data_IF_057900461804
#
_entry.id   IF_057900461804
#
_cell.length_a   1.000
_cell.length_b   1.000
_cell.length_c   1.000
_cell.angle_alpha   90.00
_cell.angle_beta   90.00
_cell.angle_gamma   90.00
#
_symmetry.space_group_name_H-M   'P 1'
#
loop_
_entity.id
_entity.type
_entity.pdbx_description
1 polymer ?
#
# COMPACT_ATOMS: atom_id res chain seq x y z
N UNK A 1 10.51 -13.49 -19.11
CA UNK A 1 9.12 -13.30 -19.82
C UNK A 1 8.07 -13.90 -19.16
N UNK A 2 7.28 -13.70 -19.05
CA UNK A 2 6.10 -14.37 -17.63
C UNK A 2 6.19 -13.66 -16.28
N UNK A 3 5.56 -13.07 -15.43
CA UNK A 3 3.76 -12.06 -16.14
C UNK A 3 3.57 -11.70 -14.37
N UNK A 4 3.40 -10.04 -14.92
CA UNK A 4 2.92 -9.42 -14.14
C UNK A 4 2.05 -9.51 -13.63
N UNK A 5 1.55 -10.28 -12.29
CA UNK A 5 0.10 -10.59 -11.87
C UNK A 5 -0.37 -9.68 -11.04
N UNK A 6 -1.32 -8.86 -11.03
CA UNK A 6 -1.54 -7.50 -9.86
C UNK A 6 -2.63 -8.76 -8.87
N UNK A 7 -2.61 -8.47 -7.87
CA UNK A 7 -3.85 -8.88 -6.73
C UNK A 7 -4.34 -7.80 -6.22
N UNK A 8 -5.10 -7.05 -6.87
CA UNK A 8 -6.63 -6.47 -6.58
C UNK A 8 -7.70 -7.64 -5.98
N UNK A 9 -7.64 -7.53 -4.67
CA UNK A 9 -8.70 -8.34 -4.58
C UNK A 9 -10.53 -7.98 -4.74
N UNK A 10 -10.97 -7.96 -5.75
CA UNK A 10 -12.22 -7.82 -6.07
C UNK A 10 -12.73 -9.04 -7.24
N UNK A 11 -13.80 -9.64 -6.00
CA UNK A 11 -15.21 -10.25 -5.89
C UNK A 11 -15.00 -11.47 -6.78
N UNK A 12 -15.39 -12.87 -5.56
CA UNK A 12 -17.03 -13.31 -5.55
C UNK A 12 -17.54 -13.02 -4.55
N UNK A 13 -18.19 -12.21 -3.67
CA UNK A 13 -18.75 -11.91 -2.61
C UNK A 13 -17.17 -11.25 -1.55
N UNK A 14 -16.82 -10.06 -1.39
CA UNK A 14 -16.15 -8.96 -0.86
C UNK A 14 -14.66 -9.79 0.22
N UNK A 15 -13.59 -10.41 0.03
CA UNK A 15 -12.43 -10.16 1.12
C UNK A 15 -11.83 -9.29 1.07
N UNK A 16 -12.35 -8.08 2.03
CA UNK A 16 -11.63 -7.16 2.28
C UNK A 16 -10.32 -7.61 3.33
N UNK A 17 -8.96 -7.26 3.10
CA UNK A 17 -8.09 -7.64 3.24
C UNK A 17 -7.58 -9.81 3.45
N UNK A 18 -8.16 -10.04 2.18
CA UNK A 18 -7.53 -11.30 2.13
C UNK A 18 -8.14 -12.55 2.81
N UNK A 19 -9.26 -12.47 3.38
CA UNK A 19 -9.79 -13.51 4.18
C UNK A 19 -10.70 -13.61 5.55
N UNK A 20 -10.59 -14.00 6.22
CA UNK A 20 -11.74 -14.17 7.95
C UNK A 20 -10.27 -13.73 8.75
N UNK A 21 -8.85 -14.23 8.51
CA UNK A 21 -7.59 -13.73 9.15
C UNK A 21 -6.76 -13.62 8.18
N UNK A 22 -6.32 -12.15 7.80
CA UNK A 22 -5.16 -11.52 6.80
C UNK A 22 -4.26 -11.77 7.68
N UNK A 23 -2.99 -11.40 6.68
CA UNK A 23 -1.70 -10.97 7.25
C UNK A 23 -1.86 -9.90 8.04
N UNK A 24 -2.73 -9.16 8.08
CA UNK A 24 -3.08 -8.09 9.80
C UNK A 24 -3.25 -8.96 11.14
N UNK A 25 -3.43 -9.92 11.21
CA UNK A 25 -4.16 -10.88 12.31
C UNK A 25 -3.86 -12.20 12.45
N UNK A 26 -2.14 -11.85 12.08
CA UNK A 26 -1.10 -13.05 12.38
C UNK A 26 0.27 -13.40 13.19
N UNK A 27 0.51 -13.85 13.85
CA UNK A 27 1.67 -13.42 14.64
C UNK A 27 2.80 -13.61 13.83
N UNK A 28 3.66 -12.70 13.24
CA UNK A 28 4.83 -12.58 12.84
C UNK A 28 6.42 -12.98 13.70
N UNK A 29 6.84 -13.79 12.45
CA UNK A 29 8.86 -13.83 13.88
C UNK A 29 9.33 -13.30 12.95
N UNK A 30 9.82 -12.27 14.08
CA UNK A 30 11.48 -11.76 14.14
C UNK A 30 12.10 -12.64 13.58
N UNK A 31 12.52 -12.04 12.20
CA UNK A 31 14.04 -12.55 11.12
C UNK A 31 15.34 -11.94 11.80
N UNK A 32 15.00 -10.58 11.94
CA UNK A 32 16.91 -10.22 12.23
C UNK A 32 16.19 -8.55 12.60
N UNK A 33 17.14 -7.87 13.57
CA UNK A 33 17.19 -6.70 13.38
C UNK A 33 18.11 -6.06 13.98
N UNK A 34 18.16 -4.56 13.14
CA UNK A 34 19.61 -4.11 13.90
C UNK A 34 19.06 -2.60 14.28
N UNK A 35 19.88 -2.38 15.72
CA UNK A 35 19.13 -1.23 16.84
C UNK A 35 20.22 0.05 16.30
N UNK A 36 21.58 -0.15 15.75
CA UNK A 36 22.42 0.78 15.31
C UNK A 36 22.60 1.24 13.77
N UNK A 37 23.71 2.05 13.81
CA UNK A 37 24.45 2.49 12.98
C UNK A 37 23.39 3.48 11.66
N UNK A 38 23.56 3.18 10.74
CA UNK A 38 22.73 4.13 9.60
C UNK A 38 21.60 4.19 9.20
N UNK A 39 20.99 2.77 9.07
CA UNK A 39 19.84 2.74 8.62
C UNK A 39 19.01 1.47 10.18
N UNK A 40 18.73 1.77 10.81
CA UNK A 40 18.27 1.01 12.01
C UNK A 40 16.98 0.44 11.16
N UNK A 41 16.94 -0.99 11.72
CA UNK A 41 15.72 -2.09 11.17
C UNK A 41 15.39 -3.03 11.58
N UNK A 42 13.91 -3.85 11.14
CA UNK A 42 13.33 -4.53 11.40
C UNK A 42 12.77 -5.64 10.75
N UNK A 43 13.09 -7.09 10.57
CA UNK A 43 12.45 -7.64 9.58
C UNK A 43 11.60 -8.76 10.26
N UNK A 44 10.40 -8.72 9.77
CA UNK A 44 9.41 -9.81 9.93
C UNK A 44 9.49 -10.68 8.98
N UNK A 45 8.89 -11.91 9.03
CA UNK A 45 8.71 -12.86 8.48
C UNK A 45 6.96 -14.03 8.67
N UNK A 46 6.46 -14.28 7.65
CA UNK A 46 5.42 -15.35 8.31
C UNK A 46 5.54 -16.31 6.67
N UNK A 47 5.03 -17.90 7.47
CA UNK A 47 5.24 -18.51 6.24
C UNK A 47 3.20 -18.73 6.47
N UNK A 48 3.25 -18.50 5.10
CA UNK A 48 1.75 -19.17 4.56
C UNK A 48 1.72 -20.09 3.69
N UNK A 49 0.58 -21.24 4.65
CA UNK A 49 0.72 -22.70 4.04
C UNK A 49 -0.24 -22.73 2.86
N UNK A 50 0.20 -23.77 1.84
CA UNK A 50 -0.62 -23.70 0.90
C UNK A 50 -1.93 -24.45 1.43
N UNK A 51 -2.98 -23.32 0.48
CA UNK A 51 -4.35 -23.78 1.32
C UNK A 51 -5.04 -22.37 2.09
N UNK A 52 -3.95 -21.72 2.59
CA UNK A 52 -4.63 -20.62 3.84
C UNK A 52 -5.03 -19.68 2.92
N UNK A 53 -5.95 -19.32 3.67
CA UNK A 53 -7.15 -18.70 2.97
C UNK A 53 -7.91 -18.48 1.95
N UNK A 54 -7.75 -19.77 1.09
CA UNK A 54 -7.66 -20.50 -0.25
C UNK A 54 -6.91 -20.14 -1.23
N UNK A 55 -5.68 -19.45 -0.86
CA UNK A 55 -4.44 -19.32 -1.98
C UNK A 55 -3.96 -20.67 -1.79
N UNK A 56 -3.50 -21.13 -3.36
CA UNK A 56 -2.32 -22.03 -3.46
C UNK A 56 -1.11 -21.38 -3.12
N UNK A 57 -0.70 -22.48 -2.99
CA UNK A 57 0.99 -22.71 -2.76
C UNK A 57 1.38 -22.06 -0.97
N UNK A 58 2.65 -22.20 -1.18
CA UNK A 58 3.08 -21.62 -0.16
C UNK A 58 3.61 -20.24 -0.44
N UNK A 59 3.49 -19.56 0.98
CA UNK A 59 3.95 -18.26 0.29
C UNK A 59 4.91 -17.78 1.74
N UNK A 60 5.98 -17.38 1.44
CA UNK A 60 7.47 -16.70 2.55
C UNK A 60 7.25 -15.54 1.95
N UNK A 61 6.54 -14.46 3.36
CA UNK A 61 6.49 -12.98 3.24
C UNK A 61 7.60 -12.64 4.17
N UNK A 62 8.42 -11.66 4.09
CA UNK A 62 9.48 -10.86 4.50
C UNK A 62 8.79 -9.13 4.48
N UNK A 63 8.89 -8.15 5.89
CA UNK A 63 8.40 -7.11 5.72
C UNK A 63 9.85 -6.37 6.31
N UNK A 64 10.64 -5.23 6.15
CA UNK A 64 11.54 -4.86 6.73
C UNK A 64 11.34 -3.70 6.79
N UNK A 65 10.88 -2.92 8.13
CA UNK A 65 10.93 -1.56 8.77
C UNK A 65 12.35 -1.07 8.25
N UNK A 66 12.95 -0.01 7.85
CA UNK A 66 13.97 0.63 7.75
C UNK A 66 14.10 2.37 8.26
N UNK A 67 14.40 2.48 9.40
CA UNK A 67 15.07 4.39 8.96
C UNK A 67 16.02 4.65 8.37
N UNK A 68 15.83 5.18 7.05
CA UNK A 68 17.14 6.17 6.98
C UNK A 68 17.07 7.34 6.97
N UNK A 69 18.14 8.22 6.70
CA UNK A 69 18.66 9.24 7.62
C UNK A 69 17.60 9.68 8.97
N UNK A 70 16.84 10.89 9.01
CA UNK A 70 17.03 11.72 10.08
C UNK A 70 15.22 11.44 10.27
N UNK A 71 14.69 11.24 9.12
CA UNK A 71 13.13 11.86 8.41
C UNK A 71 12.50 10.48 7.79
N UNK A 72 13.20 9.52 7.04
CA UNK A 72 12.39 8.65 6.71
C UNK A 72 11.97 7.20 6.87
N UNK A 73 11.16 6.69 6.62
CA UNK A 73 11.32 5.60 6.99
C UNK A 73 10.82 4.45 5.75
N UNK A 74 11.95 3.66 5.24
CA UNK A 74 11.55 2.87 4.34
C UNK A 74 10.92 1.16 4.67
N UNK A 75 9.61 1.06 3.99
CA UNK A 75 8.82 -0.22 4.08
C UNK A 75 9.28 -1.34 2.85
N UNK A 76 9.52 -2.46 3.12
CA UNK A 76 10.58 -3.42 2.31
C UNK A 76 9.62 -4.86 2.67
N UNK A 77 9.15 -4.65 1.66
CA UNK A 77 7.48 -6.02 1.61
C UNK A 77 8.61 -7.15 0.19
N UNK A 78 8.51 -7.96 0.63
CA UNK A 78 8.78 -9.44 0.07
C UNK A 78 8.23 -10.88 -0.43
N UNK A 79 7.41 -11.24 -0.98
CA UNK A 79 6.93 -12.75 -1.05
C UNK A 79 7.84 -13.83 -1.79
N UNK A 80 7.71 -14.75 -1.53
CA UNK A 80 8.65 -15.65 -1.94
C UNK A 80 7.71 -17.57 -2.10
N UNK A 81 7.05 -17.44 -3.41
CA UNK A 81 6.45 -18.50 -3.55
C UNK A 81 7.45 -20.04 -4.08
N UNK A 82 7.56 -20.81 -3.35
CA UNK A 82 8.72 -21.84 -3.50
C UNK A 82 8.34 -22.72 -4.34
N UNK A 83 7.04 -23.42 -3.96
CA UNK A 83 6.38 -24.37 -4.80
C UNK A 83 5.32 -24.78 -5.57
N UNK A 84 4.61 -23.68 -5.79
CA UNK A 84 2.91 -23.02 -6.68
C UNK A 84 3.46 -21.90 -7.24
N UNK A 85 3.18 -21.20 -8.12
CA UNK A 85 2.70 -20.15 -8.65
C UNK A 85 1.45 -19.70 -7.61
N UNK A 86 1.68 -18.66 -6.95
CA UNK A 86 0.47 -17.68 -6.11
C UNK A 86 0.37 -16.12 -5.92
N UNK A 87 -0.49 -15.76 -6.21
CA UNK A 87 -0.93 -14.15 -6.55
C UNK A 87 -0.50 -13.75 -5.66
N UNK A 88 0.01 -12.66 -5.24
CA UNK A 88 0.52 -11.96 -4.10
C UNK A 88 0.62 -10.51 -4.61
N UNK A 89 -0.27 -9.36 -3.54
CA UNK A 89 -0.08 -8.28 -3.64
C UNK A 89 0.25 -7.38 -1.82
N UNK A 90 0.88 -7.11 -1.73
CA UNK A 90 1.78 -6.84 -0.11
C UNK A 90 1.40 -4.92 -0.48
N UNK A 91 0.74 -4.39 0.53
CA UNK A 91 0.27 -3.52 1.11
C UNK A 91 0.82 -3.18 2.62
N UNK A 92 1.21 -1.80 2.87
CA UNK A 92 0.98 -1.60 4.14
C UNK A 92 -0.36 -0.55 4.31
N UNK A 93 -1.11 -0.71 5.22
CA UNK A 93 -2.56 -0.20 5.62
C UNK A 93 -2.01 0.71 6.93
N UNK A 94 -0.94 2.01 6.51
CA UNK A 94 -0.95 2.67 7.60
C UNK A 94 -1.93 3.62 7.30
N UNK A 95 -2.94 4.06 8.51
CA UNK A 95 -3.75 5.34 8.32
C UNK A 95 -2.92 6.24 8.86
N UNK A 96 -2.43 7.17 7.66
CA UNK A 96 -1.96 8.75 8.22
C UNK A 96 -3.08 9.56 7.96
N UNK A 97 -3.47 9.80 9.85
CA UNK A 97 -4.19 10.68 10.27
C UNK A 97 -3.63 12.54 10.44
N UNK A 98 -3.49 12.74 9.96
CA UNK A 98 -3.03 14.79 10.30
C UNK A 98 -4.84 15.06 10.49
N UNK A 99 -5.88 14.70 9.62
CA UNK A 99 -7.35 14.99 10.44
C UNK A 99 -7.85 13.61 9.42
N UNK A 100 -8.09 12.80 9.79
CA UNK A 100 -9.20 11.71 9.62
C UNK A 100 -9.89 11.01 8.30
N UNK A 101 -10.91 10.24 8.49
CA UNK A 101 -11.49 9.86 7.46
C UNK A 101 -11.23 7.91 6.24
N UNK A 102 -12.67 7.95 5.51
CA UNK A 102 -12.44 6.84 4.41
C UNK A 102 -12.91 6.72 3.28
N UNK A 103 -13.76 5.47 2.14
CA UNK A 103 -14.17 5.01 1.42
C UNK A 103 -13.93 4.58 0.10
N UNK A 104 -15.07 3.64 -0.70
CA UNK A 104 -15.13 3.10 -1.92
C UNK A 104 -14.33 3.47 -3.36
N UNK A 105 -14.69 2.59 -3.94
CA UNK A 105 -13.75 2.29 -5.63
C UNK A 105 -14.56 2.71 -7.15
N UNK A 106 -14.09 3.12 -7.56
CA UNK A 106 -14.13 3.43 -9.42
C UNK A 106 -12.88 3.79 -10.21
N UNK A 107 -13.13 3.07 -11.39
CA UNK A 107 -11.97 3.13 -12.37
C UNK A 107 -12.05 4.27 -13.56
N UNK A 108 -11.50 5.96 -13.44
CA UNK A 108 -11.74 6.59 -14.60
C UNK A 108 -10.87 7.55 -14.56
N UNK A 109 -10.79 8.61 -15.65
CA UNK A 109 -9.49 9.37 -15.82
C UNK A 109 -9.97 10.30 -14.58
N UNK A 110 -8.91 10.81 -13.96
CA UNK A 110 -9.04 12.06 -12.65
C UNK A 110 -9.28 13.45 -13.22
N UNK A 111 -8.35 13.72 -14.22
CA UNK A 111 -8.40 14.87 -14.89
C UNK A 111 -10.14 15.86 -15.00
N UNK A 112 -10.38 17.08 -14.13
CA UNK A 112 -11.17 17.58 -13.94
C UNK A 112 -12.76 17.40 -13.23
N UNK A 113 -12.48 16.17 -12.32
CA UNK A 113 -13.12 15.30 -11.70
C UNK A 113 -12.87 15.61 -9.97
N UNK A 114 -13.99 15.09 -9.01
CA UNK A 114 -13.78 15.46 -7.93
C UNK A 114 -12.22 14.54 -7.34
N UNK A 115 -11.97 13.44 -8.17
CA UNK A 115 -10.47 13.00 -7.78
C UNK A 115 -9.39 13.60 -8.17
N UNK A 116 -9.54 14.61 -9.07
CA UNK A 116 -8.32 15.30 -9.22
C UNK A 116 -7.29 16.03 -8.37
N UNK A 117 -6.31 15.05 -8.21
CA UNK A 117 -5.04 15.75 -7.33
C UNK A 117 -3.75 15.77 -7.95
N UNK A 118 -3.91 16.01 -9.27
CA UNK A 118 -3.19 16.43 -10.02
C UNK A 118 -2.25 17.96 -9.68
N UNK A 119 -3.03 18.86 -9.42
CA UNK A 119 -2.46 20.12 -8.74
C UNK A 119 -2.99 19.58 -7.11
N UNK A 120 -2.35 20.50 -6.51
CA UNK A 120 -2.77 20.24 -4.62
C UNK A 120 -4.13 20.66 -4.87
N UNK A 121 -4.08 20.64 -3.96
CA UNK A 121 -5.85 20.85 -3.15
C UNK A 121 -5.89 20.07 -1.66
N UNK A 122 -6.79 20.95 -0.83
CA UNK A 122 -7.30 20.62 0.42
C UNK A 122 -8.84 19.46 0.08
N UNK A 123 -8.11 18.14 0.96
CA UNK A 123 -8.91 17.41 0.81
C UNK A 123 -10.11 17.80 1.42
N UNK A 124 -10.84 17.11 1.16
CA UNK A 124 -12.26 17.60 2.14
C UNK A 124 -13.23 18.36 1.05
N UNK A 125 -12.61 19.59 0.41
CA UNK A 125 -13.27 20.75 -0.39
C UNK A 125 -14.24 19.95 -1.35
N UNK A 126 -13.63 18.62 -1.56
CA UNK A 126 -15.33 18.24 -2.88
C UNK A 126 -15.47 16.88 -2.57
N UNK A 127 -15.63 16.62 -1.35
CA UNK A 127 -16.22 15.29 -1.35
C UNK A 127 -17.63 15.45 -1.67
N UNK A 128 -18.16 16.41 -1.00
CA UNK A 128 -19.67 16.31 -1.81
C UNK A 128 -19.64 16.42 -3.44
N UNK A 129 -19.27 15.96 -4.24
CA UNK A 129 -19.16 15.81 -5.15
C UNK A 129 -19.14 14.39 -5.14
N UNK A 130 -19.56 13.35 -4.23
CA UNK A 130 -18.72 12.54 -4.16
C UNK A 130 -19.47 11.75 -3.22
N UNK A 131 -20.70 11.49 -3.87
CA UNK A 131 -22.64 11.07 -3.19
C UNK A 131 -22.72 9.48 -2.90
N UNK A 132 -22.03 8.82 -3.03
CA UNK A 132 -22.19 7.48 -3.61
C UNK A 132 -21.20 7.09 -2.10
N UNK A 133 -19.91 7.59 -1.83
CA UNK A 133 -18.82 7.52 -1.10
C UNK A 133 -18.85 8.09 -0.03
N UNK A 134 -18.71 9.42 -0.19
CA UNK A 134 -18.67 10.62 1.52
C UNK A 134 -17.25 10.36 1.74
N UNK A 135 -16.46 9.47 0.27
CA UNK A 135 -14.91 10.09 0.83
C UNK A 135 -14.12 9.52 -0.31
N UNK A 136 -13.37 9.17 -0.40
CA UNK A 136 -12.07 8.28 -1.19
C UNK A 136 -11.64 7.22 -0.66
N UNK A 137 -11.16 5.95 -1.62
CA UNK A 137 -10.72 4.79 -1.50
C UNK A 137 -10.84 4.32 -3.42
N UNK A 138 -9.99 5.28 -3.88
CA UNK A 138 -9.94 4.71 -5.21
C UNK A 138 -8.45 4.04 -5.13
N UNK A 139 -8.00 3.27 -5.82
CA UNK A 139 -6.35 3.01 -6.47
C UNK A 139 -6.39 4.02 -7.69
N UNK A 140 -5.51 4.99 -7.02
CA UNK A 140 -4.92 5.76 -8.61
C UNK A 140 -3.96 5.07 -9.21
N UNK A 141 -3.89 5.21 -10.48
CA UNK A 141 -3.10 4.02 -11.46
C UNK A 141 -1.78 5.60 -11.53
N UNK A 142 -0.38 5.10 -11.24
CA UNK A 142 0.47 5.71 -10.71
C UNK A 142 1.54 5.82 -12.26
N UNK A 143 1.32 7.57 -12.87
CA UNK A 143 2.62 7.34 -14.04
C UNK A 143 3.96 6.83 -13.61
N UNK A 144 4.73 6.21 -14.03
CA UNK A 144 6.07 6.28 -14.31
C UNK A 144 7.03 6.26 -15.57
N UNK A 145 8.28 6.80 -15.58
CA UNK A 145 8.95 6.23 -17.15
C UNK A 145 9.52 5.36 -16.77
N UNK A 146 9.82 5.27 -18.09
CA UNK A 146 10.45 3.69 -18.39
C UNK A 146 11.96 3.42 -17.61
N UNK A 147 11.84 2.20 -17.05
CA UNK A 147 13.05 2.34 -16.10
C UNK A 147 13.27 2.58 -15.39
N UNK A 148 12.54 3.76 -14.22
CA UNK A 148 12.16 4.16 -12.78
C UNK A 148 11.35 2.71 -11.90
N UNK A 149 12.73 2.88 -10.76
CA UNK A 149 12.08 1.62 -9.70
C UNK A 149 11.26 2.53 -8.69
N UNK A 150 10.98 3.70 -8.59
CA UNK A 150 10.76 4.03 -7.62
C UNK A 150 10.61 5.39 -7.44
N UNK A 151 8.92 5.56 -7.58
CA UNK A 151 8.17 7.68 -8.54
C UNK A 151 7.77 7.82 -7.06
N UNK A 152 7.32 9.15 -7.18
CA UNK A 152 6.48 9.83 -5.75
C UNK A 152 5.42 9.47 -6.15
N UNK A 153 4.52 8.89 -5.36
CA UNK A 153 2.85 8.63 -5.68
C UNK A 153 2.27 9.86 -4.96
N UNK A 154 1.95 10.13 -3.42
CA UNK A 154 1.68 11.80 -2.96
C UNK A 154 2.87 12.70 -2.00
N UNK A 155 1.93 13.49 -2.41
CA UNK A 155 2.72 14.74 -1.26
C UNK A 155 1.36 15.16 -0.22
N UNK A 156 1.41 15.14 1.11
CA UNK A 156 0.70 15.18 2.19
C UNK A 156 1.08 16.15 2.52
N UNK A 157 0.35 17.55 2.96
CA UNK A 157 0.69 18.83 3.25
C UNK A 157 -0.15 19.51 4.10
N UNK A 158 0.16 19.40 6.08
CA UNK A 158 -0.28 19.88 6.29
C UNK A 158 -0.28 21.69 6.44
N UNK A 159 -0.67 22.74 6.60
CA UNK A 159 -0.13 23.86 5.68
C UNK A 159 0.00 24.34 7.59
N UNK A 160 -1.15 24.33 9.01
CA UNK A 160 -1.58 24.90 9.67
C UNK A 160 -0.27 24.54 10.41
N UNK A 161 0.31 23.14 10.63
CA UNK A 161 1.65 23.08 11.63
C UNK A 161 3.13 22.83 10.87
N UNK A 162 2.70 22.59 9.17
CA UNK A 162 4.03 23.12 8.62
C UNK A 162 4.48 21.68 8.55
N UNK A 163 3.68 20.29 8.27
CA UNK A 163 3.89 19.13 8.55
C UNK A 163 4.04 18.43 6.80
N UNK A 164 4.83 17.99 6.20
CA UNK A 164 4.90 17.45 4.98
C UNK A 164 5.00 15.82 5.01
N UNK A 165 4.64 15.11 4.57
CA UNK A 165 4.56 13.59 4.16
C UNK A 165 5.02 13.46 2.65
N UNK A 166 5.91 13.24 2.04
CA UNK A 166 6.50 12.36 0.70
C UNK A 166 6.36 10.98 0.45
N UNK A 167 5.21 10.71 -0.56
CA UNK A 167 5.50 8.93 -0.40
C UNK A 167 6.07 8.63 -1.67
N UNK A 168 6.93 7.56 -2.06
CA UNK A 168 7.34 7.13 -2.45
C UNK A 168 6.93 5.79 -2.84
N UNK A 169 6.91 5.23 -3.87
CA UNK A 169 7.01 3.77 -4.04
C UNK A 169 7.43 3.07 -5.58
N UNK A 170 8.05 1.54 -5.82
CA UNK A 170 7.76 0.98 -6.67
C UNK A 170 6.30 0.40 -7.40
N UNK A 171 5.28 0.63 -6.50
CA UNK A 171 3.80 -0.21 -6.76
C UNK A 171 3.18 0.70 -7.89
N UNK A 172 2.46 0.14 -8.67
CA UNK A 172 1.56 0.76 -9.82
C UNK A 172 0.67 1.62 -9.69
N UNK A 173 0.04 1.06 -8.49
CA UNK A 173 -1.00 2.04 -7.99
C UNK A 173 -0.93 1.98 -6.45
N UNK A 174 -1.98 3.58 -5.66
CA UNK A 174 -1.69 4.15 -4.52
C UNK A 174 -3.44 4.25 -4.22
N UNK A 175 -3.70 3.40 -3.15
CA UNK A 175 -5.14 3.65 -2.26
C UNK A 175 -5.16 4.51 -2.10
N UNK A 176 -6.37 5.48 -1.92
CA UNK A 176 -6.44 6.87 -1.54
C UNK A 176 -8.16 6.64 -0.91
#
# INVERSE_FOLDING_TARGET
MRDLVAVQCSNVYSYVSCGSRGFSDVLWKVKSYRREGPNPSITFSYHSSDGEEGFPGDLIVTVSYILTGKTQLAIKMKGKAPNKPTPVNLANIAYWNLGDHNSGRKFAYVKGTAYDFLKPHRVGTRINQLAETKGYDINYVLDGEKGETIKLAAIVQDKKLGRVLELYTDAPGLQF
#
